data_IF_765416555698
#
_entry.id   IF_765416555698
#
_cell.length_a   1.000
_cell.length_b   1.000
_cell.length_c   1.000
_cell.angle_alpha   90.00
_cell.angle_beta   90.00
_cell.angle_gamma   90.00
#
_symmetry.space_group_name_H-M   'P 1'
#
loop_
_entity.id
_entity.type
_entity.pdbx_description
1 polymer ?
#
# COMPACT_ATOMS: atom_id res chain seq x y z
N UNK A 1 -5.66 5.01 -17.63
CA UNK A 1 -6.09 5.40 -16.21
C UNK A 1 -5.53 6.56 -15.56
N UNK A 2 -6.10 7.34 -15.38
CA UNK A 2 -5.98 8.88 -14.37
C UNK A 2 -5.01 9.54 -15.21
N UNK A 3 -4.90 10.99 -14.97
CA UNK A 3 -4.17 12.14 -15.99
C UNK A 3 -2.70 11.91 -14.46
N UNK A 4 -1.71 12.06 -14.63
CA UNK A 4 -0.91 12.38 -14.28
C UNK A 4 -0.72 13.39 -13.56
N UNK A 5 -0.66 13.59 -12.00
CA UNK A 5 -1.14 15.23 -11.53
C UNK A 5 0.41 15.24 -10.51
N UNK A 6 0.94 16.58 -10.05
CA UNK A 6 1.90 16.81 -9.09
C UNK A 6 1.64 17.19 -8.37
N UNK A 7 2.75 17.00 -7.23
CA UNK A 7 2.94 17.41 -6.13
C UNK A 7 3.51 18.95 -6.10
N UNK A 8 3.34 19.82 -5.95
CA UNK A 8 4.06 21.18 -5.59
C UNK A 8 4.25 21.18 -4.10
N UNK A 9 6.27 20.50 -4.13
CA UNK A 9 7.05 20.33 -2.99
C UNK A 9 7.89 21.83 -3.10
N UNK A 10 7.65 22.85 -3.73
CA UNK A 10 8.72 23.79 -3.84
C UNK A 10 8.75 24.61 -2.15
N UNK A 11 8.00 24.61 -1.39
CA UNK A 11 7.67 25.79 0.12
C UNK A 11 8.59 24.46 0.82
N UNK A 12 9.23 23.69 0.46
CA UNK A 12 9.69 22.81 1.43
C UNK A 12 11.09 22.98 1.51
N UNK A 13 11.81 23.43 -0.13
CA UNK A 13 13.39 23.03 0.09
C UNK A 13 13.96 21.51 -0.33
N UNK A 14 12.41 20.51 -0.73
CA UNK A 14 13.18 18.99 -0.79
C UNK A 14 12.79 18.44 -1.99
N UNK A 15 13.71 17.91 -2.60
CA UNK A 15 13.34 17.01 -3.56
C UNK A 15 12.07 15.71 -3.17
N UNK A 16 11.51 15.53 -3.40
CA UNK A 16 10.04 14.63 -2.33
C UNK A 16 9.92 13.01 -3.63
N UNK A 17 10.00 12.31 -3.35
CA UNK A 17 9.63 11.06 -4.23
C UNK A 17 9.10 10.14 -3.24
N UNK A 18 8.32 8.96 -3.89
CA UNK A 18 7.13 7.96 -2.96
C UNK A 18 6.25 8.28 -2.48
N UNK A 19 5.45 9.12 -2.32
CA UNK A 19 4.58 9.83 -1.60
C UNK A 19 3.76 8.86 -0.93
N UNK A 20 2.82 8.96 0.34
CA UNK A 20 1.63 8.54 0.84
C UNK A 20 1.28 9.81 1.03
N UNK A 21 -0.14 9.34 0.24
CA UNK A 21 -1.42 10.40 0.67
C UNK A 21 -2.38 9.82 1.59
N UNK A 22 -2.80 10.71 2.53
CA UNK A 22 -4.20 10.28 3.50
C UNK A 22 -5.10 11.48 3.41
N UNK A 23 -6.24 11.27 2.94
CA UNK A 23 -7.54 12.24 3.01
C UNK A 23 -7.49 12.68 4.67
N UNK A 24 -7.88 14.25 4.56
CA UNK A 24 -7.77 14.46 6.33
C UNK A 24 -9.46 15.00 6.03
N UNK A 25 -10.18 14.43 7.25
CA UNK A 25 -11.65 15.02 6.96
C UNK A 25 -12.01 16.09 7.02
N UNK A 26 -13.09 16.70 6.30
CA UNK A 26 -13.26 17.94 5.94
C UNK A 26 -14.61 18.53 7.40
N UNK A 27 -13.91 18.85 8.32
CA UNK A 27 -14.82 19.11 9.56
C UNK A 27 -14.19 19.94 10.26
N UNK A 28 -14.16 20.70 10.95
CA UNK A 28 -13.80 21.26 12.20
C UNK A 28 -12.81 22.56 11.66
N UNK A 29 -11.05 23.00 11.95
CA UNK A 29 -10.22 23.99 11.97
C UNK A 29 -9.59 23.27 10.93
N UNK A 30 -9.32 22.10 10.71
CA UNK A 30 -8.59 21.52 9.51
C UNK A 30 -8.56 22.39 8.05
N UNK A 31 -7.64 23.50 7.61
CA UNK A 31 -7.62 23.81 6.40
C UNK A 31 -6.75 23.11 5.39
N UNK A 32 -6.52 21.63 6.22
CA UNK A 32 -5.49 21.19 4.87
C UNK A 32 -6.51 19.62 4.65
N UNK A 33 -6.17 19.12 3.02
CA UNK A 33 -7.14 18.31 2.63
C UNK A 33 -6.87 17.01 2.83
N UNK A 34 -5.34 17.08 2.78
CA UNK A 34 -4.37 15.62 2.65
C UNK A 34 -3.18 15.75 3.81
N UNK A 35 -3.14 14.78 4.42
CA UNK A 35 -1.65 14.42 4.83
C UNK A 35 -0.60 13.67 3.88
N UNK A 36 0.42 14.26 3.41
CA UNK A 36 1.86 13.62 3.27
C UNK A 36 3.20 13.15 4.01
N UNK A 37 3.16 12.22 3.61
CA UNK A 37 4.67 11.82 3.73
C UNK A 37 5.37 10.93 2.27
N UNK A 38 6.62 11.80 2.98
CA UNK A 38 7.55 11.24 1.72
C UNK A 38 9.16 11.37 1.56
N UNK A 39 9.63 10.15 0.74
CA UNK A 39 10.68 10.35 1.21
C UNK A 39 11.60 11.27 0.39
N UNK A 40 12.39 11.99 0.35
CA UNK A 40 13.77 12.96 0.54
C UNK A 40 14.79 11.97 0.11
N UNK A 41 15.87 12.44 -0.93
CA UNK A 41 17.26 12.04 -0.82
C UNK A 41 17.96 11.07 0.10
N UNK A 42 18.94 10.57 -0.11
CA UNK A 42 19.34 9.81 1.35
C UNK A 42 20.47 10.98 1.50
N UNK A 43 20.81 11.15 2.72
CA UNK A 43 21.70 11.88 3.32
C UNK A 43 23.13 11.14 3.97
N UNK A 44 24.52 11.33 3.86
CA UNK A 44 25.33 10.90 3.90
C UNK A 44 25.57 10.52 5.57
N UNK A 45 25.80 10.01 6.58
CA UNK A 45 25.60 10.05 7.51
C UNK A 45 27.17 9.30 8.29
N UNK A 46 28.02 9.56 8.96
CA UNK A 46 29.21 9.01 9.58
C UNK A 46 28.84 8.54 10.79
N UNK A 47 28.76 7.88 11.26
CA UNK A 47 28.42 6.65 12.72
C UNK A 47 29.78 5.87 12.98
N UNK A 48 30.34 6.06 14.40
CA UNK A 48 31.64 5.15 14.68
C UNK A 48 32.25 4.92 13.54
N UNK A 49 33.23 5.80 12.77
CA UNK A 49 33.40 6.11 11.40
C UNK A 49 33.38 4.87 10.32
N UNK A 50 31.95 4.41 10.29
CA UNK A 50 31.45 3.90 8.89
C UNK A 50 30.23 5.05 8.31
N UNK A 51 30.63 5.23 7.02
CA UNK A 51 29.65 6.13 6.21
C UNK A 51 28.57 4.77 5.87
N UNK A 52 27.15 5.86 5.78
CA UNK A 52 26.24 5.12 6.08
C UNK A 52 24.82 6.32 4.69
N UNK A 53 23.78 5.89 4.38
CA UNK A 53 22.97 6.68 3.70
C UNK A 53 21.71 6.66 4.33
N UNK A 54 21.22 7.62 5.05
CA UNK A 54 20.28 7.65 5.82
C UNK A 54 19.32 8.21 4.60
N UNK A 55 17.84 7.46 5.21
CA UNK A 55 16.94 7.37 4.49
C UNK A 55 16.05 8.60 5.54
N UNK A 56 15.64 9.50 4.44
CA UNK A 56 14.76 11.20 5.60
C UNK A 56 13.69 11.00 4.90
N UNK A 57 12.51 11.25 5.56
CA UNK A 57 10.83 11.32 5.48
C UNK A 57 10.55 12.33 5.89
N UNK A 58 9.79 13.09 5.27
CA UNK A 58 9.53 14.23 5.58
C UNK A 58 7.78 14.36 5.32
N UNK A 59 7.01 15.15 6.18
CA UNK A 59 5.72 15.00 6.03
C UNK A 59 5.14 16.61 5.99
N UNK A 60 4.28 16.80 5.22
CA UNK A 60 3.32 17.75 5.13
C UNK A 60 1.96 17.78 5.01
N UNK A 61 1.06 18.89 5.73
CA UNK A 61 0.01 19.24 4.72
C UNK A 61 -0.38 19.93 3.41
N UNK A 62 -0.92 19.18 3.29
CA UNK A 62 -1.42 19.84 1.40
C UNK A 62 -2.99 20.42 1.33
N UNK A 63 -3.04 21.14 0.19
CA UNK A 63 -4.51 21.04 -0.23
C UNK A 63 -4.40 20.79 -1.57
N UNK A 64 -5.76 20.26 -2.17
CA UNK A 64 -6.13 20.37 -3.53
C UNK A 64 -6.11 21.66 -4.21
N UNK A 65 -5.46 22.05 -4.83
CA UNK A 65 -5.49 23.34 -5.95
C UNK A 65 -5.35 22.94 -7.62
N UNK A 66 -5.32 24.07 -8.09
CA UNK A 66 -5.29 24.23 -9.55
C UNK A 66 -4.18 25.15 -10.09
N UNK A 67 -3.23 24.60 -11.13
CA UNK A 67 -2.45 25.13 -11.99
C UNK A 67 -2.91 26.84 -12.91
N UNK A 68 -2.21 27.22 -13.02
CA UNK A 68 -2.61 28.01 -14.27
C UNK A 68 -3.74 27.62 -15.39
N UNK A 69 -2.88 26.30 -15.30
CA UNK A 69 -4.06 25.73 -16.58
C UNK A 69 -5.17 24.79 -16.32
N UNK A 70 -5.52 25.08 -14.99
CA UNK A 70 -6.88 23.98 -14.70
C UNK A 70 -6.93 22.34 -14.01
N UNK A 71 -4.96 22.69 -14.11
CA UNK A 71 -4.73 21.10 -13.66
C UNK A 71 -4.50 20.84 -12.04
N UNK A 72 -4.83 19.80 -11.23
CA UNK A 72 -5.11 19.36 -10.54
C UNK A 72 -3.46 19.37 -9.79
N UNK A 73 -3.60 20.27 -8.32
CA UNK A 73 -1.97 20.00 -8.19
C UNK A 73 -2.21 19.91 -6.39
N UNK A 74 -1.80 18.94 -5.96
CA UNK A 74 -1.52 19.19 -4.50
C UNK A 74 -0.14 20.27 -4.10
N UNK A 75 -0.82 21.21 -3.24
CA UNK A 75 0.09 22.19 -2.65
C UNK A 75 0.61 22.15 -1.03
N UNK A 76 1.54 21.79 -1.06
CA UNK A 76 2.37 21.82 0.05
C UNK A 76 2.22 22.80 0.59
N UNK A 77 2.41 22.62 2.33
CA UNK A 77 2.80 23.47 3.21
C UNK A 77 4.38 23.56 3.86
N UNK A 78 4.31 24.11 4.79
CA UNK A 78 5.49 23.73 5.94
C UNK A 78 6.00 22.40 6.18
N UNK A 79 6.80 22.19 6.23
CA UNK A 79 7.36 20.91 7.07
C UNK A 79 7.51 20.25 8.58
N UNK A 80 6.93 18.82 8.23
CA UNK A 80 7.30 18.38 9.77
C UNK A 80 8.11 17.23 10.22
N UNK A 81 9.35 17.50 10.38
CA UNK A 81 10.09 16.01 11.30
C UNK A 81 8.76 15.15 11.84
N UNK A 82 9.16 13.64 11.12
CA UNK A 82 8.19 12.28 11.80
C UNK A 82 9.79 11.97 12.52
N UNK A 83 9.13 11.96 14.02
CA UNK A 83 9.72 11.33 15.37
C UNK A 83 10.59 9.58 14.79
N UNK A 84 9.42 9.18 13.94
CA UNK A 84 10.53 7.86 13.42
C UNK A 84 11.57 7.63 12.81
N UNK A 85 11.94 8.78 12.59
CA UNK A 85 13.16 9.11 11.71
C UNK A 85 14.04 9.03 13.00
N UNK A 86 14.18 9.22 14.33
CA UNK A 86 15.28 9.03 15.18
C UNK A 86 15.04 7.07 16.18
N UNK A 87 14.02 6.41 15.17
CA UNK A 87 14.10 5.05 16.01
C UNK A 87 14.86 4.52 15.55
N UNK A 88 15.19 3.15 16.57
CA UNK A 88 16.13 2.17 16.66
C UNK A 88 17.22 2.44 16.43
N UNK A 89 18.25 1.42 15.94
CA UNK A 89 19.74 1.42 16.07
C UNK A 89 20.07 1.34 14.62
N UNK A 90 21.21 2.19 14.20
CA UNK A 90 21.82 2.34 13.16
C UNK A 90 22.49 1.17 12.66
N UNK A 91 23.05 0.91 13.45
CA UNK A 91 23.37 -0.78 13.39
C UNK A 91 23.47 -2.14 13.02
N UNK A 92 23.18 -2.63 12.17
CA UNK A 92 22.60 -3.79 11.69
C UNK A 92 23.44 -4.56 10.69
N UNK A 93 23.14 -5.49 10.18
CA UNK A 93 23.67 -6.67 9.14
C UNK A 93 22.65 -7.75 8.58
N UNK A 94 22.76 -7.81 7.43
CA UNK A 94 21.82 -8.48 6.32
C UNK A 94 23.04 -9.39 6.17
N UNK A 95 22.35 -10.56 6.53
CA UNK A 95 23.82 -12.15 6.20
C UNK A 95 23.60 -12.68 4.38
N UNK A 96 24.49 -12.36 3.77
CA UNK A 96 24.73 -12.48 2.19
C UNK A 96 23.94 -11.45 1.22
N UNK A 97 23.71 -10.15 2.04
CA UNK A 97 23.21 -8.53 1.26
C UNK A 97 24.09 -7.65 1.96
N UNK A 98 25.56 -7.87 2.01
CA UNK A 98 26.25 -6.64 2.16
C UNK A 98 26.03 -5.56 2.15
N UNK A 99 25.21 -4.76 0.91
CA UNK A 99 25.40 -3.98 -0.39
C UNK A 99 24.08 -3.23 0.47
N UNK A 100 23.26 -3.75 1.37
CA UNK A 100 22.34 -3.09 2.35
C UNK A 100 22.46 -2.33 3.46
N UNK A 101 23.92 -3.60 4.03
CA UNK A 101 24.19 -2.67 5.07
C UNK A 101 24.83 -0.61 5.36
N UNK A 102 24.97 -0.44 4.39
CA UNK A 102 25.05 1.21 4.48
C UNK A 102 23.92 1.69 4.36
N UNK A 103 22.20 1.42 4.25
CA UNK A 103 21.26 2.31 4.40
C UNK A 103 20.76 2.27 5.46
N UNK A 104 20.31 2.88 6.43
CA UNK A 104 19.78 3.09 7.65
C UNK A 104 18.61 4.40 7.61
N UNK A 105 17.60 4.31 8.56
CA UNK A 105 16.72 4.97 8.98
C UNK A 105 14.98 4.46 7.95
N UNK A 106 14.13 5.11 8.25
CA UNK A 106 12.89 4.55 8.03
C UNK A 106 12.44 4.84 6.33
N UNK A 107 11.84 3.66 5.82
CA UNK A 107 11.72 3.55 4.11
C UNK A 107 10.18 2.89 4.06
N UNK A 108 9.83 2.88 2.63
CA UNK A 108 8.68 2.28 2.45
C UNK A 108 7.23 2.41 3.21
N UNK A 109 7.18 3.91 3.37
CA UNK A 109 6.01 4.14 4.61
C UNK A 109 4.71 4.13 3.44
N UNK A 110 3.46 3.69 4.25
CA UNK A 110 2.31 3.89 3.84
C UNK A 110 1.41 4.25 5.10
N UNK A 111 0.64 5.10 4.38
CA UNK A 111 -0.90 6.16 5.60
C UNK A 111 -2.08 5.34 4.91
N UNK A 112 -2.76 5.00 5.96
CA UNK A 112 -4.06 4.31 5.92
C UNK A 112 -4.92 4.98 7.18
N UNK A 113 -6.40 5.40 6.99
CA UNK A 113 -6.83 4.58 8.18
C UNK A 113 -7.33 3.31 8.50
N UNK A 114 -7.70 3.57 9.33
CA UNK A 114 -8.46 2.25 10.19
C UNK A 114 -10.00 2.48 9.98
N UNK A 115 -10.91 1.47 10.41
CA UNK A 115 -12.52 1.52 10.39
C UNK A 115 -12.61 2.37 11.24
N UNK A 116 -12.06 2.51 12.46
CA UNK A 116 -11.95 2.98 13.86
C UNK A 116 -11.78 4.68 13.55
N UNK A 117 -11.24 4.71 12.25
CA UNK A 117 -10.47 6.23 12.63
C UNK A 117 -9.02 6.83 12.96
N UNK A 118 -8.63 5.41 13.58
CA UNK A 118 -7.23 5.49 13.90
C UNK A 118 -6.21 5.96 12.00
N UNK A 119 -5.36 7.03 12.32
CA UNK A 119 -4.38 7.13 11.14
C UNK A 119 -3.19 6.35 11.77
N UNK A 120 -2.91 5.19 10.90
CA UNK A 120 -1.57 4.13 10.98
C UNK A 120 -0.70 4.76 9.88
N UNK A 121 0.61 4.48 10.17
CA UNK A 121 1.56 4.52 9.42
C UNK A 121 2.52 2.88 9.52
N UNK A 122 2.21 2.39 8.31
CA UNK A 122 3.44 1.27 8.26
C UNK A 122 4.88 1.77 7.58
N UNK A 123 5.81 1.07 7.95
CA UNK A 123 7.06 1.48 7.49
C UNK A 123 8.04 0.63 7.57
N UNK A 124 9.29 0.40 6.95
CA UNK A 124 10.31 -0.52 7.30
C UNK A 124 11.76 0.19 7.72
N UNK A 125 12.15 -0.28 8.44
CA UNK A 125 13.08 0.19 9.43
C UNK A 125 14.55 -0.79 9.82
N UNK A 126 15.65 -0.55 9.74
CA UNK A 126 16.93 -1.63 9.84
C UNK A 126 17.27 -2.04 11.47
N UNK A 127 17.35 -2.95 11.80
CA UNK A 127 17.13 -4.00 12.85
C UNK A 127 18.46 -4.81 13.44
N UNK A 128 18.64 -4.44 14.31
CA UNK A 128 20.39 -5.34 15.13
C UNK A 128 19.90 -6.80 15.58
N UNK A 129 18.88 -7.09 14.62
CA UNK A 129 18.98 -8.53 14.88
C UNK A 129 19.52 -9.96 14.85
N UNK A 130 19.96 -11.06 15.26
CA UNK A 130 20.53 -11.98 14.61
C UNK A 130 19.83 -12.46 13.72
N UNK A 131 18.94 -12.11 13.31
CA UNK A 131 18.45 -13.46 11.52
C UNK A 131 17.47 -12.26 11.37
N UNK A 132 17.35 -10.80 11.88
CA UNK A 132 16.23 -9.93 11.16
C UNK A 132 17.38 -8.60 10.96
N UNK A 133 17.37 -8.17 9.58
CA UNK A 133 18.08 -6.93 9.53
C UNK A 133 17.08 -6.02 8.99
N UNK A 134 16.39 -5.91 8.34
CA UNK A 134 15.12 -4.85 7.93
C UNK A 134 13.95 -5.83 8.58
N UNK A 135 12.92 -4.68 9.33
CA UNK A 135 11.57 -4.64 9.86
C UNK A 135 10.99 -4.28 9.56
N UNK A 136 9.31 -4.56 9.43
CA UNK A 136 8.44 -3.80 9.28
C UNK A 136 7.56 -2.95 10.31
N UNK A 137 7.04 -2.23 10.23
CA UNK A 137 6.59 -1.28 11.48
C UNK A 137 5.16 -0.87 11.59
N UNK A 138 5.28 -0.46 12.45
CA UNK A 138 3.28 0.20 12.39
C UNK A 138 3.73 1.26 13.75
N UNK A 139 3.09 2.69 13.52
CA UNK A 139 2.67 3.50 14.55
C UNK A 139 1.56 4.00 14.40
N UNK A 140 0.77 4.62 15.37
CA UNK A 140 -0.35 5.81 15.19
C UNK A 140 0.61 6.88 14.73
N UNK A 141 -0.29 7.90 13.42
CA UNK A 141 0.38 8.82 13.18
C UNK A 141 0.65 10.19 14.02
N UNK A 142 -0.08 10.15 15.05
CA UNK A 142 -0.33 11.43 16.27
C UNK A 142 0.83 10.58 16.83
N UNK A 143 1.22 9.70 17.27
CA UNK A 143 2.54 9.43 18.06
C UNK A 143 4.00 9.84 16.85
N UNK A 144 3.76 10.01 15.58
CA UNK A 144 5.07 10.39 14.87
C UNK A 144 5.21 11.48 14.44
N UNK A 145 3.56 12.16 14.53
CA UNK A 145 3.57 13.81 13.81
C UNK A 145 2.77 14.41 14.94
N UNK A 146 3.41 14.95 15.85
CA UNK A 146 2.67 15.88 16.84
C UNK A 146 1.55 16.66 16.61
N UNK A 147 1.85 17.05 15.64
CA UNK A 147 1.22 18.31 14.68
C UNK A 147 -0.46 18.09 14.24
N UNK A 148 -0.66 16.40 14.19
CA UNK A 148 -1.58 16.27 13.37
C UNK A 148 -2.80 16.58 14.04
N UNK A 149 -2.83 16.45 15.58
CA UNK A 149 -3.96 16.38 16.45
C UNK A 149 -4.73 18.22 16.21
N UNK A 150 -3.55 18.76 16.15
CA UNK A 150 -3.41 20.11 16.39
C UNK A 150 -4.37 20.67 14.80
N UNK A 151 -3.72 19.89 13.49
CA UNK A 151 -4.32 19.67 12.57
C UNK A 151 -5.68 19.54 12.33
N UNK A 152 -6.04 18.09 12.90
CA UNK A 152 -7.55 17.84 13.17
C UNK A 152 -8.42 18.87 13.85
N UNK A 153 -7.94 19.49 14.75
CA UNK A 153 -8.58 20.28 15.55
C UNK A 153 -9.31 19.19 16.83
N UNK A 154 -10.04 20.18 18.25
CA UNK A 154 -10.04 19.64 19.08
C UNK A 154 -11.28 18.47 18.93
N UNK A 155 -12.46 19.03 17.96
CA UNK A 155 -13.89 18.60 17.85
C UNK A 155 -13.69 17.45 17.51
N UNK A 156 -12.55 16.97 15.88
CA UNK A 156 -12.67 16.13 15.34
C UNK A 156 -11.77 15.00 16.29
N UNK A 157 -10.37 15.55 16.86
CA UNK A 157 -9.28 14.61 17.51
C UNK A 157 -10.25 14.22 18.98
N UNK A 158 -11.71 14.52 19.59
CA UNK A 158 -11.87 14.00 20.39
C UNK A 158 -12.91 12.89 20.06
N UNK A 159 -13.13 12.75 18.98
CA UNK A 159 -13.71 11.02 18.10
C UNK A 159 -12.79 10.42 17.92
N UNK A 160 -11.51 10.62 17.67
CA UNK A 160 -10.65 9.99 17.59
C UNK A 160 -10.09 8.65 19.11
N UNK A 161 -10.21 7.79 18.43
CA UNK A 161 -9.76 6.15 19.04
C UNK A 161 -8.44 6.53 19.97
N UNK A 162 -8.44 5.82 21.25
CA UNK A 162 -7.01 6.29 22.02
C UNK A 162 -5.99 5.69 21.17
N UNK A 163 -4.91 6.16 21.38
CA UNK A 163 -3.33 5.90 20.57
C UNK A 163 -3.45 3.97 20.89
N UNK A 164 -3.25 3.48 20.35
CA UNK A 164 -2.99 1.86 20.17
C UNK A 164 -1.58 1.83 20.25
N UNK A 165 -0.85 2.43 19.08
CA UNK A 165 0.28 2.15 18.97
C UNK A 165 1.45 3.51 19.08
N UNK A 166 1.50 3.80 20.21
CA UNK A 166 2.27 5.05 20.94
C UNK A 166 3.58 5.07 20.51
N UNK A 167 4.51 3.92 19.71
CA UNK A 167 5.22 3.40 19.64
C UNK A 167 5.64 2.37 18.23
N UNK A 168 6.92 2.42 17.44
CA UNK A 168 7.04 1.91 16.77
C UNK A 168 6.94 -0.12 16.93
N UNK A 169 5.71 -0.23 16.50
CA UNK A 169 5.63 -1.95 17.04
C UNK A 169 5.83 -2.51 15.59
N UNK A 170 7.01 -3.73 16.28
CA UNK A 170 7.52 -4.14 14.65
C UNK A 170 6.54 -5.51 14.46
N UNK A 171 6.15 -5.49 13.47
CA UNK A 171 5.55 -6.70 12.41
C UNK A 171 6.68 -7.57 11.91
N UNK A 172 6.34 -8.93 12.93
CA UNK A 172 6.84 -10.21 12.25
C UNK A 172 6.67 -11.35 12.22
N UNK A 173 6.88 -12.63 10.74
CA UNK A 173 6.73 -14.05 10.73
C UNK A 173 7.67 -14.86 11.34
N UNK A 174 7.08 -15.28 11.63
CA UNK A 174 8.15 -16.90 12.39
C UNK A 174 8.41 -17.34 10.82
N UNK A 175 9.86 -17.34 11.21
CA UNK A 175 10.60 -18.50 10.42
C UNK A 175 10.60 -20.02 10.34
N UNK A 176 9.80 -20.85 9.38
CA UNK A 176 9.61 -22.01 9.82
C UNK A 176 11.27 -22.46 9.84
N UNK A 177 11.44 -23.42 10.94
CA UNK A 177 12.01 -24.20 11.63
C UNK A 177 13.36 -24.75 10.50
N UNK A 178 14.82 -24.14 10.60
CA UNK A 178 16.37 -24.10 9.33
C UNK A 178 15.60 -23.12 8.29
N UNK A 179 14.59 -22.42 8.27
CA UNK A 179 14.16 -21.04 7.29
C UNK A 179 15.29 -19.88 8.24
N UNK A 180 15.45 -19.84 9.14
CA UNK A 180 15.79 -18.84 10.27
C UNK A 180 16.35 -17.45 9.17
N UNK A 181 17.50 -17.98 8.50
CA UNK A 181 18.54 -17.35 7.53
C UNK A 181 18.04 -16.95 6.26
N UNK A 182 16.87 -17.82 5.91
CA UNK A 182 16.15 -17.34 4.52
C UNK A 182 16.00 -15.54 4.26
N UNK A 183 16.72 -14.98 3.08
CA UNK A 183 16.31 -13.55 2.66
C UNK A 183 15.06 -12.75 3.16
N UNK A 184 14.13 -13.76 2.67
CA UNK A 184 12.64 -13.11 3.13
C UNK A 184 12.03 -13.37 4.47
N UNK A 185 13.40 -14.01 5.72
CA UNK A 185 12.60 -13.75 6.80
C UNK A 185 14.18 -12.83 7.30
N UNK A 186 15.10 -12.30 6.74
CA UNK A 186 15.76 -11.91 6.70
C UNK A 186 15.48 -10.10 6.86
N UNK A 187 14.29 -9.60 5.62
CA UNK A 187 13.99 -8.51 5.48
C UNK A 187 12.15 -8.62 5.47
N UNK A 188 12.02 -7.90 6.41
CA UNK A 188 10.43 -8.07 6.41
C UNK A 188 10.08 -6.03 5.48
N UNK A 189 9.56 -6.58 4.20
CA UNK A 189 9.24 -5.28 3.35
C UNK A 189 8.03 -5.40 2.60
N UNK A 190 7.06 -4.34 1.96
CA UNK A 190 6.44 -3.90 1.18
C UNK A 190 5.11 -5.01 2.12
N UNK A 191 4.81 -5.13 3.25
CA UNK A 191 3.44 -5.60 3.41
C UNK A 191 2.18 -4.28 3.57
N UNK A 192 0.95 -4.93 2.74
CA UNK A 192 -0.27 -4.26 2.47
C UNK A 192 -1.23 -4.06 3.87
N UNK A 193 -1.40 -3.16 4.49
CA UNK A 193 -2.59 -3.55 6.13
C UNK A 193 -3.74 -3.28 5.54
N UNK A 194 -4.91 -3.65 5.76
CA UNK A 194 -6.45 -4.17 5.14
C UNK A 194 -6.54 -4.29 6.62
N UNK A 195 -8.36 -4.33 6.53
CA UNK A 195 -9.49 -4.72 6.72
C UNK A 195 -10.39 -5.41 6.68
N UNK A 196 -10.99 -5.93 7.47
CA UNK A 196 -12.00 -6.66 6.65
C UNK A 196 -13.35 -5.90 7.30
N UNK A 197 -14.50 -5.30 6.25
CA UNK A 197 -15.94 -4.83 6.81
C UNK A 197 -16.66 -5.45 7.46
N UNK A 198 -16.30 -6.70 7.33
CA UNK A 198 -17.26 -7.65 8.16
C UNK A 198 -16.78 -8.56 9.13
N UNK A 199 -15.46 -8.29 9.48
CA UNK A 199 -14.76 -8.86 10.19
C UNK A 199 -14.60 -7.54 11.83
N UNK A 200 -13.74 -8.20 12.79
CA UNK A 200 -13.56 -7.16 14.25
C UNK A 200 -13.04 -5.85 13.46
N UNK A 201 -13.71 -4.75 14.17
CA UNK A 201 -13.64 -3.19 14.02
C UNK A 201 -11.96 -2.98 14.18
N UNK A 202 -11.85 -3.92 15.41
CA UNK A 202 -10.00 -3.48 15.78
C UNK A 202 -9.04 -4.42 14.63
N UNK A 203 -9.59 -5.54 14.34
CA UNK A 203 -8.85 -6.21 13.51
C UNK A 203 -7.69 -5.74 12.78
N UNK A 204 -6.54 -6.28 12.68
CA UNK A 204 -5.66 -5.62 11.58
C UNK A 204 -5.25 -6.88 10.74
N UNK A 205 -5.70 -6.79 9.28
CA UNK A 205 -5.07 -7.81 8.30
C UNK A 205 -3.59 -6.97 7.49
N UNK A 206 -2.48 -8.27 7.20
CA UNK A 206 -1.54 -7.65 6.66
C UNK A 206 -1.01 -8.32 5.93
N UNK A 207 -1.21 -8.19 4.29
CA UNK A 207 -0.78 -9.00 2.95
C UNK A 207 0.33 -8.73 2.90
N UNK A 208 1.14 -9.81 3.57
CA UNK A 208 2.88 -9.86 3.14
C UNK A 208 3.24 -10.27 2.12
N UNK A 209 2.88 -11.07 1.18
CA UNK A 209 2.63 -11.77 -0.19
C UNK A 209 1.29 -11.61 -0.95
N UNK A 210 1.24 -11.55 -2.53
CA UNK A 210 0.28 -11.57 -2.97
C UNK A 210 -0.58 -12.91 -2.24
N UNK A 211 -1.40 -13.33 -1.55
CA UNK A 211 -2.57 -14.48 -1.40
C UNK A 211 -1.61 -15.15 -0.10
N UNK A 212 -0.92 -13.71 0.95
CA UNK A 212 -0.30 -14.71 2.56
C UNK A 212 -0.59 -13.52 3.67
N UNK A 213 -1.71 -13.78 4.36
CA UNK A 213 -2.64 -12.83 4.76
C UNK A 213 -2.76 -13.19 6.06
N UNK A 214 -1.89 -12.30 7.13
CA UNK A 214 -1.78 -12.70 8.50
C UNK A 214 -2.24 -11.43 9.36
N UNK A 215 -2.65 -11.45 10.66
CA UNK A 215 -3.26 -11.08 11.56
C UNK A 215 -2.62 -10.36 12.65
N UNK A 216 -2.65 -9.34 12.83
CA UNK A 216 -2.30 -8.89 14.35
C UNK A 216 -2.95 -9.48 15.43
N UNK A 217 -1.65 -9.97 16.89
CA UNK A 217 -2.60 -10.13 17.78
C UNK A 217 -2.17 -9.40 18.53
N UNK A 218 -0.62 -9.12 18.77
CA UNK A 218 -0.52 -8.09 20.30
C UNK A 218 1.18 -7.63 19.50
N UNK A 219 1.73 -6.90 20.60
CA UNK A 219 2.55 -6.12 20.14
C UNK A 219 4.15 -6.96 20.46
N UNK A 220 3.67 -8.10 21.29
CA UNK A 220 4.88 -9.15 21.67
C UNK A 220 5.53 -10.35 21.00
N UNK A 221 4.19 -10.49 20.46
CA UNK A 221 3.86 -11.86 19.53
C UNK A 221 3.85 -11.69 18.27
N UNK A 222 4.43 -12.86 17.34
CA UNK A 222 4.29 -12.74 15.81
C UNK A 222 3.05 -12.66 15.37
N UNK A 223 3.00 -11.95 14.19
CA UNK A 223 1.54 -12.03 13.49
C UNK A 223 1.35 -13.65 12.67
N UNK A 224 -0.14 -13.57 13.42
CA UNK A 224 -1.00 -14.74 12.94
C UNK A 224 -1.09 -15.34 12.03
N UNK A 225 -0.67 -16.36 10.97
CA UNK A 225 -1.24 -16.75 9.34
C UNK A 225 -2.60 -17.16 9.37
N UNK A 226 -3.18 -16.26 8.81
CA UNK A 226 -5.01 -16.15 8.62
C UNK A 226 -5.05 -17.43 7.28
N UNK A 227 -3.93 -16.73 6.18
CA UNK A 227 -3.79 -17.51 4.87
C UNK A 227 -3.09 -17.85 4.29
N UNK A 228 -2.18 -19.13 3.83
CA UNK A 228 -1.37 -19.39 3.47
C UNK A 228 -1.44 -19.51 2.03
N UNK A 229 -0.29 -19.24 1.23
CA UNK A 229 0.10 -19.26 -0.04
C UNK A 229 -0.14 -20.42 -0.28
N UNK A 230 -0.39 -21.71 0.31
CA UNK A 230 -0.94 -23.24 -0.55
C UNK A 230 -2.19 -22.81 -0.42
N UNK A 231 -3.33 -21.89 0.38
CA UNK A 231 -4.18 -22.09 0.28
C UNK A 231 -5.37 -21.23 -1.10
N UNK A 232 -3.88 -20.24 -1.69
CA UNK A 232 -4.22 -20.04 -2.78
C UNK A 232 -4.19 -20.78 -3.94
N UNK A 233 -4.31 -22.12 -4.15
CA UNK A 233 -4.34 -22.59 -5.32
C UNK A 233 -5.41 -22.27 -5.70
N UNK A 234 -5.32 -21.12 -7.09
CA UNK A 234 -6.56 -20.82 -7.15
C UNK A 234 -5.72 -20.27 -8.69
N UNK A 235 -6.39 -21.01 -10.35
CA UNK A 235 -5.31 -20.59 -11.07
C UNK A 235 -6.52 -19.34 -12.00
N UNK A 236 -5.49 -18.94 -13.11
CA UNK A 236 -6.85 -18.13 -13.66
C UNK A 236 -7.76 -18.94 -14.27
N UNK A 237 -8.95 -18.22 -14.77
CA UNK A 237 -10.06 -18.91 -15.25
C UNK A 237 -9.99 -19.40 -17.33
N UNK A 238 -10.69 -20.12 -17.35
CA UNK A 238 -10.29 -20.22 -18.90
C UNK A 238 -11.24 -19.28 -19.96
N UNK A 239 -10.63 -18.23 -20.74
CA UNK A 239 -9.34 -18.85 -21.64
C UNK A 239 -8.56 -18.05 -21.14
N UNK A 240 -7.05 -18.61 -20.82
CA UNK A 240 -5.92 -17.77 -20.24
C UNK A 240 -4.29 -18.40 -20.91
N UNK A 241 -3.86 -18.06 -21.21
CA UNK A 241 -3.60 -16.23 -22.17
C UNK A 241 -4.86 -15.90 -23.25
N UNK A 242 -5.09 -14.87 -22.90
CA UNK A 242 -6.27 -14.17 -24.49
C UNK A 242 -5.82 -15.10 -26.24
N UNK A 243 -4.17 -15.64 -26.04
CA UNK A 243 -3.99 -15.83 -27.24
C UNK A 243 -4.53 -18.05 -27.35
N UNK A 244 -5.52 -18.61 -26.09
CA UNK A 244 -5.27 -19.35 -25.48
C UNK A 244 -6.60 -19.91 -26.21
N UNK A 245 -6.92 -21.28 -27.24
CA UNK A 245 -8.31 -21.72 -27.72
C UNK A 245 -8.83 -21.80 -26.47
N UNK A 246 -10.20 -22.11 -27.15
CA UNK A 246 -11.57 -21.84 -25.95
C UNK A 246 -11.55 -23.36 -25.42
N UNK A 247 -11.07 -23.20 -24.57
CA UNK A 247 -11.15 -24.73 -23.66
C UNK A 247 -9.70 -24.75 -22.48
N UNK A 248 -8.53 -23.96 -23.11
CA UNK A 248 -7.66 -24.26 -22.72
C UNK A 248 -7.29 -23.20 -21.67
N UNK A 249 -6.56 -23.38 -20.82
CA UNK A 249 -6.25 -22.49 -19.47
C UNK A 249 -4.36 -22.61 -19.66
N UNK A 250 -3.64 -21.85 -19.31
CA UNK A 250 -2.21 -21.94 -19.19
C UNK A 250 -1.99 -22.07 -17.95
N UNK A 251 -1.95 -22.74 -17.21
CA UNK A 251 -1.07 -23.16 -15.24
C UNK A 251 0.24 -22.83 -15.06
N UNK A 252 1.47 -22.54 -14.67
CA UNK A 252 2.97 -22.86 -14.66
C UNK A 252 2.83 -24.35 -13.71
N UNK A 253 3.81 -25.23 -14.05
CA UNK A 253 3.56 -26.13 -13.39
C UNK A 253 4.46 -26.30 -11.73
N UNK A 254 4.65 -25.09 -11.57
CA UNK A 254 5.84 -25.08 -10.81
C UNK A 254 4.93 -23.91 -9.48
N UNK A 255 4.05 -23.15 -10.26
CA UNK A 255 2.89 -22.33 -9.04
C UNK A 255 1.59 -22.38 -9.53
N UNK A 256 0.81 -22.56 -9.06
CA UNK A 256 -0.88 -22.36 -9.31
C UNK A 256 -1.52 -21.25 -8.45
N UNK A 257 -0.99 -20.30 -8.73
CA UNK A 257 -1.59 -19.52 -8.03
C UNK A 257 -1.92 -18.21 -8.86
N UNK A 258 -3.13 -16.86 -9.06
CA UNK A 258 -3.52 -16.63 -9.94
C UNK A 258 -2.67 -15.09 -9.90
N UNK A 259 -1.75 -14.42 -9.17
CA UNK A 259 -0.72 -13.79 -9.09
C UNK A 259 0.27 -14.26 -10.46
N UNK A 260 0.88 -15.79 -10.13
CA UNK A 260 1.59 -16.30 -11.13
C UNK A 260 1.13 -16.68 -12.66
N UNK A 261 0.41 -16.92 -12.27
CA UNK A 261 -0.45 -17.42 -13.89
C UNK A 261 -0.97 -15.85 -14.88
N UNK A 262 -0.86 -14.81 -14.05
CA UNK A 262 -1.13 -13.31 -14.55
C UNK A 262 -0.24 -12.29 -14.83
N UNK A 263 0.92 -13.09 -14.03
CA UNK A 263 2.61 -12.14 -14.30
C UNK A 263 3.23 -12.87 -14.74
N UNK A 264 3.04 -14.28 -15.22
CA UNK A 264 4.07 -15.59 -15.54
C UNK A 264 4.90 -15.83 -14.50
N UNK A 265 5.02 -15.15 -13.21
CA UNK A 265 6.07 -14.91 -12.64
C UNK A 265 5.98 -14.38 -10.65
N UNK A 266 6.17 -15.19 -10.06
CA UNK A 266 5.97 -14.15 -8.91
C UNK A 266 7.20 -13.76 -7.36
N UNK A 267 8.40 -13.96 -8.86
CA UNK A 267 9.49 -13.23 -7.88
C UNK A 267 8.99 -12.45 -8.44
N UNK A 268 9.96 -11.13 -7.09
CA UNK A 268 9.78 -9.70 -7.51
C UNK A 268 8.25 -9.17 -7.43
N UNK A 269 6.98 -9.60 -7.18
CA UNK A 269 5.81 -9.38 -6.79
C UNK A 269 5.59 -8.98 -5.56
N UNK A 270 5.77 -7.49 -5.01
CA UNK A 270 5.41 -6.89 -4.11
C UNK A 270 3.94 -6.28 -3.99
N UNK A 271 3.63 -6.43 -2.34
CA UNK A 271 2.63 -5.66 -2.00
C UNK A 271 2.51 -4.40 -2.06
N UNK A 272 1.79 -3.64 -2.85
CA UNK A 272 2.78 -2.11 -2.70
C UNK A 272 1.91 -0.49 -2.25
N UNK A 273 0.33 -1.01 -1.89
CA UNK A 273 -0.50 0.20 -1.32
C UNK A 273 -0.75 -0.87 0.05
N UNK A 274 -1.31 -0.26 0.91
CA UNK A 274 -2.73 -0.47 2.16
C UNK A 274 -3.98 -0.55 0.78
N UNK A 275 -4.24 -1.89 1.40
CA UNK A 275 -5.75 -2.47 0.88
C UNK A 275 -7.11 -1.56 1.74
N UNK A 276 -7.62 -1.31 0.56
CA UNK A 276 -9.18 -0.69 0.69
C UNK A 276 -10.04 -1.79 0.54
N UNK A 277 -11.67 -1.43 1.18
CA UNK A 277 -12.81 -2.05 0.79
C UNK A 277 -13.58 -1.35 -0.15
N UNK A 278 -13.94 -2.39 -0.92
CA UNK A 278 -15.25 -2.16 -2.19
C UNK A 278 -16.46 -2.43 -2.33
N UNK A 279 -17.40 -1.67 -1.81
CA UNK A 279 -18.69 -2.55 -2.81
C UNK A 279 -19.00 -2.04 -4.03
N UNK A 280 -19.28 -3.26 -4.79
CA UNK A 280 -19.89 -3.23 -5.99
C UNK A 280 -20.73 -2.67 -6.27
N UNK A 281 -21.22 -1.42 -5.87
CA UNK A 281 -22.24 -1.11 -6.62
C UNK A 281 -22.15 0.43 -6.29
N UNK A 282 -22.84 1.25 -6.81
CA UNK A 282 -22.91 2.48 -6.67
C UNK A 282 -23.70 3.17 -4.95
N UNK A 283 -22.58 4.32 -4.38
CA UNK A 283 -23.16 4.50 -3.06
C UNK A 283 -24.73 4.98 -3.49
N UNK A 284 -25.87 4.42 -2.72
CA UNK A 284 -27.11 4.50 -2.15
C UNK A 284 -27.97 3.64 -2.66
N UNK A 285 -27.11 2.80 -3.97
CA UNK A 285 -27.97 1.80 -4.78
C UNK A 285 -28.07 0.41 -3.67
N UNK A 286 -27.23 -0.03 -3.30
CA UNK A 286 -27.12 -1.15 -2.39
C UNK A 286 -26.60 -1.35 -1.35
N UNK A 287 -27.13 -2.21 -0.01
CA UNK A 287 -26.58 -1.56 1.24
C UNK A 287 -25.27 -2.86 0.92
N UNK A 288 -23.84 -2.63 1.38
CA UNK A 288 -22.38 -3.70 1.59
C UNK A 288 -23.34 -4.69 2.42
N UNK A 289 -22.68 -6.14 1.60
CA UNK A 289 -23.05 -7.48 2.29
C UNK A 289 -21.94 -7.84 1.67
N UNK A 290 -21.08 -9.17 2.29
CA UNK A 290 -20.18 -10.32 1.67
C UNK A 290 -20.27 -10.63 0.82
N UNK A 291 -21.43 -10.34 -0.56
CA UNK A 291 -21.54 -10.86 -1.81
C UNK A 291 -20.98 -9.59 -2.71
N UNK A 292 -21.30 -8.92 -2.29
CA UNK A 292 -20.89 -7.55 -3.09
C UNK A 292 -19.74 -6.46 -2.94
N UNK A 293 -19.34 -6.86 -1.47
CA UNK A 293 -18.25 -6.01 -0.94
C UNK A 293 -16.91 -6.68 -1.07
N UNK A 294 -15.40 -6.32 -1.83
CA UNK A 294 -14.35 -6.62 -1.82
C UNK A 294 -13.39 -6.13 -0.64
N UNK A 295 -12.00 -6.61 -0.59
CA UNK A 295 -10.81 -6.14 -0.56
C UNK A 295 -9.65 -5.61 -1.39
N UNK A 296 -9.67 -5.06 -1.56
CA UNK A 296 -8.61 -4.69 -3.11
C UNK A 296 -7.26 -3.65 -2.86
N UNK A 297 -5.89 -4.14 -3.24
CA UNK A 297 -4.53 -3.72 -2.92
C UNK A 297 -4.17 -3.31 -4.27
N UNK A 298 -2.97 -2.87 -4.60
CA UNK A 298 -2.11 -2.95 -5.54
C UNK A 298 -0.78 -3.87 -5.32
N UNK A 299 -0.60 -4.68 -6.70
CA UNK A 299 0.59 -5.26 -6.31
C UNK A 299 1.48 -5.06 -7.57
N UNK A 300 2.32 -5.14 -7.31
CA UNK A 300 3.77 -4.51 -8.43
C UNK A 300 5.12 -5.83 -8.79
N UNK A 301 5.10 -6.16 -9.76
CA UNK A 301 6.24 -7.08 -10.46
C UNK A 301 7.36 -6.24 -10.76
N UNK A 302 8.60 -6.11 -10.13
CA UNK A 302 9.68 -5.44 -10.70
C UNK A 302 9.96 -6.17 -11.75
N UNK A 303 10.68 -5.39 -12.85
CA UNK A 303 11.26 -6.33 -14.10
C UNK A 303 12.59 -5.56 -14.70
N UNK A 304 13.36 -6.40 -13.99
CA UNK A 304 14.86 -5.93 -14.48
C UNK A 304 15.02 -6.95 -15.51
N UNK A 305 14.72 -6.77 -16.73
CA UNK A 305 15.58 -7.97 -18.12
C UNK A 305 17.20 -7.77 -18.34
N UNK A 306 17.57 -8.71 -18.25
CA UNK A 306 19.26 -8.41 -18.43
C UNK A 306 20.00 -8.13 -19.62
N UNK A 307 18.63 -7.69 -20.80
CA UNK A 307 19.13 -7.23 -21.94
C UNK A 307 18.80 -5.72 -22.28
N UNK A 308 18.00 -5.45 -21.46
CA UNK A 308 17.58 -3.92 -21.08
C UNK A 308 18.21 -3.02 -20.06
N UNK A 309 18.01 -1.59 -20.30
CA UNK A 309 19.29 -0.48 -19.72
C UNK A 309 18.33 0.06 -18.64
N UNK A 310 17.04 -0.43 -18.44
CA UNK A 310 15.67 -0.18 -17.87
C UNK A 310 14.89 -0.92 -16.73
N UNK A 311 14.87 -0.16 -15.68
CA UNK A 311 13.95 -1.35 -14.99
C UNK A 311 12.46 -0.48 -14.82
N UNK A 312 11.16 -1.16 -14.89
CA UNK A 312 9.73 -0.74 -14.87
C UNK A 312 8.82 -2.29 -13.66
N UNK A 313 7.83 -1.38 -13.70
CA UNK A 313 7.19 -2.00 -12.66
C UNK A 313 6.10 -2.45 -13.60
N UNK A 314 5.45 -4.16 -13.46
CA UNK A 314 4.02 -4.74 -13.61
C UNK A 314 2.81 -4.31 -12.29
N UNK A 315 2.08 -2.98 -13.04
CA UNK A 315 1.10 -3.16 -12.04
C UNK A 315 0.00 -3.29 -12.25
N UNK A 316 -0.46 -4.05 -10.68
CA UNK A 316 -2.07 -4.80 -11.45
C UNK A 316 -2.78 -4.27 -9.63
N UNK A 317 -4.54 -4.76 -9.68
CA UNK A 317 -4.99 -4.58 -8.79
C UNK A 317 -5.40 -6.14 -8.31
N UNK A 318 -4.96 -6.66 -7.34
CA UNK A 318 -5.54 -7.85 -6.73
C UNK A 318 -6.68 -7.28 -5.89
N UNK A 319 -7.97 -8.61 -6.08
CA UNK A 319 -9.31 -8.58 -5.33
C UNK A 319 -8.89 -9.64 -4.58
N UNK A 320 -9.40 -9.48 -3.45
CA UNK A 320 -9.65 -10.30 -1.83
C UNK A 320 -11.19 -10.25 -1.96
N UNK A 321 -11.53 -11.80 -1.27
CA UNK A 321 -13.08 -12.14 -0.68
C UNK A 321 -13.07 -10.80 0.53
N UNK A 322 -13.88 -10.14 1.14
CA UNK A 322 -13.71 -9.47 2.22
C UNK A 322 -14.55 -9.95 3.67
N UNK A 323 -14.20 -11.37 3.70
CA UNK A 323 -14.52 -12.07 4.80
C UNK A 323 -13.49 -13.38 4.35
N UNK A 324 -13.83 -14.27 5.84
CA UNK A 324 -13.28 -15.50 5.62
C UNK A 324 -13.77 -16.07 4.31
N UNK A 325 -13.09 -17.08 4.09
CA UNK A 325 -11.19 -17.28 3.59
C UNK A 325 -10.22 -15.89 3.51
N UNK A 326 -10.92 -15.10 2.98
CA UNK A 326 -10.09 -14.30 2.26
C UNK A 326 -9.68 -14.77 0.74
N UNK A 327 -9.78 -15.67 -0.01
CA UNK A 327 -9.50 -15.94 -1.45
C UNK A 327 -9.44 -14.79 -2.18
N UNK A 328 -8.28 -14.81 -2.87
CA UNK A 328 -8.15 -14.13 -3.90
C UNK A 328 -8.98 -14.33 -5.47
N UNK A 329 -10.12 -13.15 -5.61
CA UNK A 329 -10.82 -13.53 -6.46
C UNK A 329 -10.51 -13.16 -8.42
N UNK A 330 -9.55 -12.25 -7.89
CA UNK A 330 -9.41 -12.07 -9.52
C UNK A 330 -8.12 -10.97 -9.73
N UNK A 331 -7.14 -10.62 -10.52
CA UNK A 331 -6.25 -9.70 -11.14
C UNK A 331 -6.26 -8.76 -12.02
N UNK A 332 -6.07 -7.78 -12.14
CA UNK A 332 -6.32 -6.59 -13.36
C UNK A 332 -5.41 -7.44 -14.38
N UNK A 333 -6.04 -6.57 -15.84
CA UNK A 333 -4.58 -6.47 -16.43
C UNK A 333 -3.65 -5.36 -15.98
N UNK A 334 -2.48 -5.50 -16.85
CA UNK A 334 -1.46 -4.58 -16.71
C UNK A 334 -2.34 -2.89 -16.47
N UNK A 335 -2.20 -2.46 -15.41
CA UNK A 335 -1.97 -0.79 -15.11
C UNK A 335 -1.17 -0.03 -16.02
N UNK A 336 -1.44 1.08 -17.12
CA UNK A 336 -0.85 2.20 -17.09
C UNK A 336 -1.16 3.69 -16.88
N UNK A 337 -0.68 4.60 -16.32
CA UNK A 337 -0.78 5.94 -16.44
C UNK A 337 -0.61 6.81 -17.58
N UNK A 338 -1.27 7.64 -17.62
CA UNK A 338 -1.79 8.44 -18.89
C UNK A 338 -0.60 9.58 -18.60
N UNK A 339 0.37 9.61 -19.45
CA UNK A 339 1.26 10.31 -19.37
C UNK A 339 2.84 9.67 -19.06
N UNK A 340 2.66 8.68 -18.42
CA UNK A 340 3.52 7.80 -18.12
C UNK A 340 4.73 8.02 -19.60
N UNK A 341 5.96 7.70 -18.86
CA UNK A 341 7.11 7.46 -20.24
C UNK A 341 7.47 6.47 -19.91
N UNK A 342 8.02 5.46 -20.89
CA UNK A 342 8.60 4.07 -20.94
C UNK A 342 10.05 3.93 -20.20
N UNK A 343 10.26 4.86 -20.41
CA UNK A 343 12.18 5.16 -19.97
C UNK A 343 12.30 5.27 -18.30
N UNK A 344 11.21 5.72 -17.27
CA UNK A 344 11.34 5.98 -16.00
C UNK A 344 10.31 5.19 -15.43
N UNK A 345 10.55 4.16 -14.15
CA UNK A 345 10.24 3.10 -13.60
C UNK A 345 9.47 3.78 -12.63
N UNK A 346 8.10 3.65 -12.47
CA UNK A 346 6.80 3.94 -11.20
C UNK A 346 6.67 3.31 -10.50
N UNK A 347 6.67 3.34 -9.26
CA UNK A 347 6.39 2.86 -7.99
C UNK A 347 5.02 3.48 -7.39
N UNK A 348 4.22 2.99 -7.04
CA UNK A 348 3.26 3.04 -6.11
C UNK A 348 2.57 2.87 -5.59
N UNK A 349 3.02 3.66 -4.11
CA UNK A 349 3.37 3.34 -2.40
C UNK A 349 1.49 3.40 -1.73
N UNK A 350 1.10 4.14 -2.50
CA UNK A 350 -0.22 4.61 -2.00
C UNK A 350 -1.46 4.88 -2.30
N UNK A 351 -2.98 4.78 -1.79
CA UNK A 351 -3.54 3.91 -2.39
C UNK A 351 -5.16 4.66 -1.35
N UNK A 352 -5.45 5.66 -1.04
CA UNK A 352 -6.19 6.36 -0.28
C UNK A 352 -7.95 6.77 -1.02
N UNK A 353 -9.32 6.60 -0.54
CA UNK A 353 -9.94 7.21 -1.00
C UNK A 353 -10.34 8.75 -1.22
N UNK A 354 -10.58 9.61 -1.60
CA UNK A 354 -11.00 10.60 -1.73
C UNK A 354 -12.29 10.64 -1.90
N UNK A 355 -12.91 11.19 -1.00
CA UNK A 355 -14.71 11.21 -0.82
C UNK A 355 -15.08 12.55 -0.36
N UNK A 356 -14.08 13.77 0.28
CA UNK A 356 -14.77 14.83 0.32
C UNK A 356 -15.68 14.93 1.66
N UNK A 357 -15.25 13.94 2.47
CA UNK A 357 -16.07 13.30 3.63
C UNK A 357 -16.25 14.22 4.75
N UNK A 358 -17.09 14.80 5.59
CA UNK A 358 -17.51 14.97 6.64
C UNK A 358 -17.86 14.08 8.27
N UNK A 359 -17.92 13.15 7.42
CA UNK A 359 -18.51 11.82 8.51
C UNK A 359 -16.81 11.05 9.08
N UNK A 360 -17.24 10.72 10.21
CA UNK A 360 -16.57 10.35 11.01
C UNK A 360 -17.32 8.73 11.06
N UNK A 361 -16.35 7.44 11.27
CA UNK A 361 -14.86 7.95 10.77
C UNK A 361 -14.57 8.19 9.38
N UNK A 362 -13.06 8.48 9.03
CA UNK A 362 -12.84 8.56 7.52
C UNK A 362 -12.69 7.38 6.99
N UNK A 363 -13.25 7.10 5.76
CA UNK A 363 -13.45 5.99 4.92
C UNK A 363 -12.52 5.37 4.45
N UNK A 364 -12.65 3.83 4.67
CA UNK A 364 -11.47 3.16 4.56
C UNK A 364 -12.35 1.82 3.40
N UNK A 365 -13.59 2.46 3.10
CA UNK A 365 -14.23 1.98 2.67
C UNK A 365 -15.01 2.87 1.52
N UNK A 366 -15.53 1.99 0.43
CA UNK A 366 -16.31 2.75 -0.49
C UNK A 366 -16.60 2.08 -1.88
N UNK A 367 -17.50 2.89 -2.77
CA UNK A 367 -18.18 2.39 -3.71
C UNK A 367 -17.66 2.44 -4.90
N UNK A 368 -18.39 1.73 -5.91
CA UNK A 368 -17.82 2.10 -7.35
C UNK A 368 -17.61 3.93 -8.41
N UNK A 369 -18.84 4.70 -7.52
CA UNK A 369 -18.58 5.98 -7.91
C UNK A 369 -17.60 6.94 -7.08
N UNK A 370 -16.86 6.13 -6.11
CA UNK A 370 -16.27 7.04 -5.07
C UNK A 370 -14.45 6.95 -5.72
N UNK A 371 -13.98 8.02 -5.64
CA UNK A 371 -12.49 8.48 -6.25
C UNK A 371 -11.40 8.05 -5.18
N UNK A 372 -10.55 6.89 -5.57
CA UNK A 372 -9.22 6.73 -5.28
C UNK A 372 -8.26 7.47 -5.67
N UNK A 373 -6.90 8.02 -4.87
CA UNK A 373 -6.25 8.53 -4.79
C UNK A 373 -4.94 7.47 -4.86
N UNK A 374 -4.31 7.54 -5.88
CA UNK A 374 -3.00 6.68 -5.67
C UNK A 374 -1.74 7.85 -5.81
N UNK A 375 -0.71 7.58 -5.02
CA UNK A 375 0.27 8.44 -4.53
C UNK A 375 1.92 6.98 -5.23
N UNK A 376 2.92 8.01 -5.85
CA UNK A 376 3.47 7.02 -6.75
C UNK A 376 4.83 7.66 -7.22
N UNK A 377 6.19 7.20 -6.70
CA UNK A 377 7.35 7.79 -7.06
C UNK A 377 7.52 7.51 -7.91
N UNK A 378 8.40 8.52 -8.97
CA UNK A 378 8.90 8.34 -10.49
C UNK A 378 10.60 7.79 -10.61
N UNK A 379 11.39 7.00 -10.43
CA UNK A 379 12.54 6.74 -10.62
C UNK A 379 13.58 7.32 -9.41
N UNK A 380 12.57 6.82 -8.06
CA UNK A 380 13.40 7.69 -7.01
C UNK A 380 13.76 8.74 -7.28
N UNK A 381 13.06 9.58 -7.92
CA UNK A 381 13.27 10.93 -8.04
C UNK A 381 12.45 11.74 -8.08
N UNK A 382 11.10 11.69 -8.29
CA UNK A 382 10.03 12.68 -8.64
C UNK A 382 8.86 11.95 -7.62
N UNK A 383 7.82 12.70 -7.48
CA UNK A 383 6.52 12.04 -6.58
C UNK A 383 5.11 12.76 -7.88
N UNK A 384 4.39 12.04 -7.80
CA UNK A 384 3.47 12.31 -8.75
C UNK A 384 2.48 12.05 -7.69
N UNK A 385 0.97 11.82 -8.06
CA UNK A 385 -0.25 11.24 -8.07
C UNK A 385 -1.44 11.30 -8.87
N UNK A 386 -2.33 10.37 -8.90
CA UNK A 386 -3.97 10.22 -9.73
C UNK A 386 -5.16 9.72 -8.80
N UNK A 387 -6.19 10.82 -9.27
CA UNK A 387 -7.37 10.21 -9.29
C UNK A 387 -8.02 9.32 -10.22
N UNK A 388 -8.03 8.53 -9.74
CA UNK A 388 -9.36 7.26 -10.30
C UNK A 388 -10.28 7.20 -9.85
N UNK A 389 -11.37 6.49 -11.14
CA UNK A 389 -12.92 5.80 -9.86
C UNK A 389 -12.51 4.57 -9.56
N UNK A 390 -13.35 4.15 -8.53
CA UNK A 390 -12.79 2.78 -8.28
C UNK A 390 -13.25 1.68 -9.05
N UNK A 391 -14.41 1.77 -9.94
CA UNK A 391 -14.77 0.68 -10.75
C UNK A 391 -13.87 0.93 -11.96
N UNK A 392 -12.77 1.64 -12.05
CA UNK A 392 -12.10 1.53 -13.53
C UNK A 392 -10.91 0.63 -12.96
N UNK A 393 -10.53 0.58 -11.42
CA UNK A 393 -9.84 0.01 -11.05
C UNK A 393 -10.19 -1.36 -10.85
N UNK A 394 -11.02 -2.10 -11.04
CA UNK A 394 -11.65 -3.58 -10.97
C UNK A 394 -12.56 -3.85 -12.19
N UNK A 395 -12.19 -3.10 -13.04
CA UNK A 395 -13.17 -2.94 -14.49
C UNK A 395 -12.64 -4.62 -15.71
N UNK A 396 -11.30 -4.29 -15.34
CA UNK A 396 -10.65 -5.72 -16.48
C UNK A 396 -9.73 -6.36 -15.94
N UNK A 397 -10.86 -7.35 -15.37
CA UNK A 397 -9.58 -7.93 -14.37
C UNK A 397 -9.75 -9.85 -14.88
N UNK A 398 -8.48 -10.82 -14.86
CA UNK A 398 -8.75 -12.20 -15.36
C UNK A 398 -9.22 -12.76 -13.97
N UNK A 399 -10.42 -13.44 -13.94
CA UNK A 399 -10.72 -14.17 -12.90
C UNK A 399 -9.67 -14.75 -12.34
N UNK A 400 -10.02 -15.81 -11.32
CA UNK A 400 -9.36 -16.46 -10.87
C UNK A 400 -10.53 -17.72 -10.04
N UNK A 401 -9.95 -18.91 -10.03
CA UNK A 401 -10.51 -20.35 -10.07
C UNK A 401 -11.18 -20.38 -8.81
N UNK A 402 -12.75 -19.93 -8.48
CA UNK A 402 -12.84 -20.19 -7.53
C UNK A 402 -13.71 -18.61 -7.04
N UNK A 403 -13.78 -17.87 -7.76
CA UNK A 403 -14.45 -16.41 -7.93
C UNK A 403 -15.94 -17.00 -7.70
N UNK A 404 -16.49 -16.20 -6.59
CA UNK A 404 -17.71 -16.80 -6.75
C UNK A 404 -19.02 -15.87 -7.74
N UNK A 405 -20.32 -16.65 -7.98
CA UNK A 405 -20.77 -16.48 -8.92
C UNK A 405 -21.55 -14.84 -8.98
N UNK A 406 -21.41 -14.86 -7.65
CA UNK A 406 -21.91 -13.45 -7.01
C UNK A 406 -20.79 -12.31 -7.48
N UNK A 407 -20.20 -12.74 -6.87
CA UNK A 407 -18.71 -11.86 -7.60
C UNK A 407 -18.78 -11.77 -8.80
N UNK A 408 -19.31 -12.01 -9.89
CA UNK A 408 -19.26 -12.05 -11.50
C UNK A 408 -20.04 -11.15 -11.36
N UNK A 409 -21.36 -11.76 -10.89
CA UNK A 409 -22.64 -10.88 -11.12
C UNK A 409 -22.53 -9.79 -11.07
N UNK A 410 -21.79 -9.09 -9.86
CA UNK A 410 -21.77 -7.76 -9.35
C UNK A 410 -20.71 -6.96 -10.41
N UNK A 411 -19.83 -7.76 -10.61
CA UNK A 411 -18.53 -6.80 -11.47
C UNK A 411 -19.29 -6.80 -12.57
N UNK A 412 -19.99 -7.85 -13.70
CA UNK A 412 -20.64 -7.49 -14.52
C UNK A 412 -21.36 -6.53 -14.59
N UNK A 413 -22.71 -6.65 -13.75
CA UNK A 413 -23.86 -5.47 -14.01
C UNK A 413 -23.74 -4.27 -13.31
N UNK A 414 -22.76 -4.13 -12.41
CA UNK A 414 -22.53 -2.94 -11.86
C UNK A 414 -21.28 -2.11 -12.85
N UNK A 415 -20.84 -2.29 -13.42
CA UNK A 415 -19.72 -1.74 -14.29
C UNK A 415 -20.11 -1.43 -15.92
N UNK A 416 -20.78 -2.60 -16.25
CA UNK A 416 -22.32 -1.71 -17.47
C UNK A 416 -22.89 -0.41 -17.22
#
# INVERSE_FOLDING_TARGET
MGFYNKIDARQTGYQIMNPTVLELPRGGNSSHDFLLIARTKHIAKNIHHKQYQLARQVASFANLTYDSFGRPLLKTGKWSKLLVEDFGVPEHHCKGQPNIDKYIGPEDMKLFWTRTGEPLLIFTHQVNGKNMCQGQFLIDVRAALVELEQVLGPEFASLLPPIRFASPVGLRRDAPPGHENHPRYQREKNWAPGQSPFGSVSELLLMAEPGQLFRWISNDEPVELVLGAKDHRSAVEEPYPATAKPGETWHSRKSMTCVHDVMFHDEHVHQSTPMLTLTLCHRGSCEPDRQNTVMLGMIQRRQDPPAAPFTWYDRRIAVYESSPPYSMLSVSKKLTYHGETDSRYIWTGSMSYYTNHTEFPPPNHGFLDDEIWLGFGVNDAAAGWLDIRASELVADHYLCQGAPAEYRYYRQNSLA
#
